data_IF_009712985963
#
_entry.id   IF_009712985963
#
_cell.length_a   1.000
_cell.length_b   1.000
_cell.length_c   1.000
_cell.angle_alpha   90.00
_cell.angle_beta   90.00
_cell.angle_gamma   90.00
#
_symmetry.space_group_name_H-M   'P 1'
#
loop_
_entity.id
_entity.type
_entity.pdbx_description
1 polymer ?
#
# COMPACT_ATOMS: atom_id res chain seq x y z
N UNK A 1 16.23 -11.47 9.38
CA UNK A 1 16.46 -10.33 7.88
C UNK A 1 15.40 -9.22 7.57
N UNK A 2 15.39 -8.07 7.27
CA UNK A 2 14.47 -7.06 7.37
C UNK A 2 13.63 -7.47 6.38
N UNK A 3 12.01 -7.12 6.02
CA UNK A 3 11.76 -7.28 4.75
C UNK A 3 11.58 -5.99 3.84
N UNK A 4 12.18 -5.76 2.59
CA UNK A 4 12.32 -5.09 2.11
C UNK A 4 11.12 -4.57 0.84
N UNK A 5 10.90 -3.20 0.94
CA UNK A 5 9.73 -2.38 0.62
C UNK A 5 10.41 -1.06 -0.20
N UNK A 6 9.72 -1.43 -1.58
CA UNK A 6 10.12 -0.03 -2.24
C UNK A 6 8.40 0.47 -2.62
N UNK A 7 8.16 1.53 -1.91
CA UNK A 7 7.01 2.14 -2.08
C UNK A 7 6.85 3.42 -3.63
N UNK A 8 5.90 3.13 -4.28
CA UNK A 8 5.42 4.13 -5.10
C UNK A 8 3.55 4.59 -4.84
N UNK A 9 3.77 5.91 -4.69
CA UNK A 9 2.52 6.97 -4.71
C UNK A 9 2.46 7.84 -5.84
N UNK A 10 3.42 7.69 -6.72
CA UNK A 10 3.50 8.67 -8.08
C UNK A 10 2.74 9.70 -8.31
N UNK A 11 3.05 10.37 -6.82
CA UNK A 11 2.56 11.99 -6.86
C UNK A 11 3.71 12.66 -7.79
N UNK A 12 2.97 13.80 -8.20
CA UNK A 12 3.90 14.97 -8.98
C UNK A 12 3.08 16.13 -9.14
N UNK A 13 3.33 16.85 -7.69
CA UNK A 13 2.62 18.27 -7.36
C UNK A 13 2.90 19.33 -8.63
N UNK A 14 3.76 19.28 -9.49
CA UNK A 14 3.97 19.98 -10.85
C UNK A 14 3.80 19.45 -11.97
N UNK A 15 2.78 18.61 -12.59
CA UNK A 15 2.83 17.70 -13.43
C UNK A 15 3.33 18.52 -14.82
N UNK A 16 3.43 17.86 -15.57
CA UNK A 16 3.69 18.11 -17.29
C UNK A 16 3.47 16.41 -17.75
N UNK A 17 2.75 16.46 -18.92
CA UNK A 17 2.50 14.98 -19.59
C UNK A 17 3.79 14.12 -19.74
N UNK A 18 4.91 14.99 -20.32
CA UNK A 18 6.34 14.02 -19.61
C UNK A 18 6.61 13.96 -18.73
N UNK A 19 7.00 15.11 -17.66
CA UNK A 19 7.11 14.19 -16.40
C UNK A 19 5.96 13.16 -15.73
N UNK A 20 5.05 13.02 -15.73
CA UNK A 20 4.11 11.91 -15.40
C UNK A 20 4.56 10.84 -16.07
N UNK A 21 4.78 11.35 -17.27
CA UNK A 21 5.09 9.60 -18.52
C UNK A 21 6.28 9.35 -17.50
N UNK A 22 7.24 10.21 -17.98
CA UNK A 22 8.84 9.35 -17.14
C UNK A 22 8.75 9.15 -15.82
N UNK A 23 8.12 10.04 -14.94
CA UNK A 23 7.74 9.37 -13.57
C UNK A 23 7.00 7.74 -13.38
N UNK A 24 6.05 7.40 -14.32
CA UNK A 24 5.58 6.04 -14.25
C UNK A 24 6.48 4.93 -15.09
N UNK A 25 7.11 5.80 -16.45
CA UNK A 25 7.83 4.54 -16.79
C UNK A 25 9.61 4.10 -15.70
N UNK A 26 9.95 5.16 -15.03
CA UNK A 26 11.23 5.19 -14.17
C UNK A 26 10.60 4.11 -12.63
N UNK A 27 9.34 4.39 -11.60
CA UNK A 27 9.25 3.60 -11.52
C UNK A 27 9.16 2.18 -12.06
N UNK A 28 8.65 1.94 -13.24
CA UNK A 28 8.71 0.79 -13.57
C UNK A 28 9.93 -0.02 -14.08
N UNK A 29 10.61 0.70 -13.96
CA UNK A 29 12.09 0.36 -14.04
C UNK A 29 12.94 0.20 -12.66
N UNK A 30 12.54 1.03 -11.98
CA UNK A 30 12.87 0.62 -10.41
C UNK A 30 12.25 -0.35 -10.15
N UNK A 31 11.02 -0.81 -9.81
CA UNK A 31 10.69 -1.88 -9.95
C UNK A 31 11.18 -3.10 -10.71
N UNK A 32 11.59 -3.28 -11.32
CA UNK A 32 12.28 -4.38 -11.95
C UNK A 32 14.15 -4.51 -11.29
N UNK A 33 14.11 -3.11 -11.36
CA UNK A 33 15.75 -3.20 -10.59
C UNK A 33 15.73 -3.93 -9.38
N UNK A 34 13.89 -3.42 -8.41
CA UNK A 34 14.11 -3.43 -7.03
C UNK A 34 13.93 -5.32 -7.19
N UNK A 35 13.31 -5.86 -8.39
CA UNK A 35 13.48 -7.06 -8.40
C UNK A 35 14.13 -8.31 -8.46
N UNK A 36 15.13 -7.65 -9.17
CA UNK A 36 16.77 -8.59 -9.52
C UNK A 36 17.83 -8.30 -8.46
N UNK A 37 17.49 -7.28 -7.44
CA UNK A 37 18.42 -7.05 -6.30
C UNK A 37 17.57 -7.47 -5.17
N UNK A 38 16.47 -8.03 -5.46
CA UNK A 38 15.91 -8.95 -3.86
C UNK A 38 15.17 -8.63 -2.92
N UNK A 39 14.37 -7.13 -3.35
CA UNK A 39 13.60 -6.63 -2.71
C UNK A 39 12.28 -7.60 -2.71
N UNK A 40 11.61 -7.49 -1.49
CA UNK A 40 9.99 -8.23 -1.11
C UNK A 40 8.97 -8.04 -1.90
N UNK A 41 8.73 -6.46 -1.75
CA UNK A 41 7.42 -5.72 -2.58
C UNK A 41 7.97 -4.80 -3.18
N UNK A 42 6.88 -4.30 -4.00
CA UNK A 42 6.51 -3.09 -4.11
C UNK A 42 5.46 -2.88 -3.43
N UNK A 43 4.89 -1.69 -2.84
CA UNK A 43 4.05 -1.49 -2.32
C UNK A 43 3.20 0.00 -3.16
N UNK A 44 2.53 0.16 -3.14
CA UNK A 44 1.16 1.09 -3.61
C UNK A 44 -0.08 1.67 -3.10
N UNK A 45 -0.94 2.13 -2.81
CA UNK A 45 -2.00 2.73 -2.49
C UNK A 45 -3.07 3.24 -3.48
N UNK A 46 -3.93 3.36 -2.86
CA UNK A 46 -5.44 4.24 -3.95
C UNK A 46 -5.91 5.41 -3.37
N UNK A 47 -6.03 6.49 -4.06
CA UNK A 47 -6.13 7.67 -4.26
C UNK A 47 -7.06 8.67 -5.16
N UNK A 48 -7.64 9.19 -5.42
CA UNK A 48 -9.06 10.07 -6.60
C UNK A 48 -8.74 11.25 -6.51
N UNK A 49 -9.13 12.02 -7.65
CA UNK A 49 -9.43 13.24 -7.67
C UNK A 49 -8.32 14.14 -6.95
N UNK A 50 -6.76 13.72 -6.74
CA UNK A 50 -5.99 14.63 -6.19
C UNK A 50 -5.31 15.70 -7.25
N UNK A 51 -4.98 16.54 -6.79
CA UNK A 51 -3.96 17.52 -7.49
C UNK A 51 -3.11 17.44 -7.86
N UNK A 52 -2.22 16.64 -7.20
CA UNK A 52 -1.00 16.61 -7.26
C UNK A 52 -0.81 14.82 -8.14
N UNK A 53 -1.65 14.34 -8.69
CA UNK A 53 -1.71 13.02 -9.56
C UNK A 53 -1.40 11.81 -8.69
N UNK A 54 -1.54 11.45 -7.13
CA UNK A 54 -1.55 10.52 -6.62
C UNK A 54 -2.22 8.96 -7.35
N UNK A 55 -1.39 7.74 -7.25
CA UNK A 55 -1.74 6.99 -8.43
C UNK A 55 -3.59 6.36 -7.80
N UNK A 56 -3.78 6.45 -8.73
CA UNK A 56 -6.05 6.37 -8.75
C UNK A 56 -5.83 4.51 -9.37
N UNK A 57 -4.84 4.08 -9.64
CA UNK A 57 -5.51 2.52 -10.41
C UNK A 57 -4.05 1.80 -10.33
N UNK A 58 -3.93 1.15 -9.05
CA UNK A 58 -2.89 0.36 -8.08
C UNK A 58 -2.63 -0.62 -8.87
N UNK A 59 -4.24 -1.48 -9.52
CA UNK A 59 -4.03 -2.63 -10.30
C UNK A 59 -3.51 -2.56 -11.45
N UNK A 60 -3.58 -1.05 -12.42
CA UNK A 60 -3.30 -0.75 -13.58
C UNK A 60 -2.06 -0.86 -13.62
N UNK A 61 -1.11 -0.51 -12.48
CA UNK A 61 0.46 -0.02 -12.30
C UNK A 61 0.95 -1.77 -11.72
N UNK A 62 0.37 -2.84 -11.02
CA UNK A 62 0.38 -3.95 -10.38
C UNK A 62 0.76 -4.56 -11.93
N UNK A 63 -0.30 -4.75 -12.80
CA UNK A 63 0.08 -5.54 -13.88
C UNK A 63 0.91 -5.26 -14.90
N UNK A 64 1.95 -3.76 -14.43
CA UNK A 64 2.46 -3.39 -15.41
C UNK A 64 4.45 -3.59 -14.75
N UNK A 65 4.03 -3.73 -13.51
CA UNK A 65 5.16 -4.09 -12.67
C UNK A 65 5.27 -5.70 -12.84
N UNK A 66 4.14 -6.58 -12.72
CA UNK A 66 3.93 -8.11 -13.18
C UNK A 66 4.92 -8.38 -14.19
N UNK A 67 4.34 -7.50 -15.22
CA UNK A 67 5.09 -7.82 -16.62
C UNK A 67 6.59 -7.29 -16.60
N UNK A 68 7.11 -6.69 -15.91
CA UNK A 68 8.50 -6.54 -15.74
C UNK A 68 9.50 -7.17 -14.89
N UNK A 69 8.56 -7.78 -14.51
CA UNK A 69 9.44 -8.44 -12.84
C UNK A 69 8.98 -10.52 -12.68
N UNK A 70 10.14 -10.44 -11.79
CA UNK A 70 9.60 -12.10 -12.09
C UNK A 70 9.52 -12.65 -10.17
N UNK A 71 9.85 -12.00 -9.46
CA UNK A 71 9.55 -12.59 -8.18
C UNK A 71 8.93 -11.63 -7.13
N UNK A 72 9.53 -10.52 -6.97
CA UNK A 72 8.64 -9.07 -6.18
C UNK A 72 7.37 -9.45 -6.55
N UNK A 73 7.05 -9.12 -5.39
CA UNK A 73 5.47 -9.21 -4.77
C UNK A 73 5.25 -7.47 -5.07
N UNK A 74 2.97 -7.84 -5.71
CA UNK A 74 2.93 -6.06 -4.97
C UNK A 74 1.42 -6.18 -4.50
N UNK A 75 1.97 -5.40 -3.42
CA UNK A 75 1.34 -5.04 -1.81
C UNK A 75 0.52 -3.86 -2.46
N UNK A 76 -1.08 -3.93 -2.52
CA UNK A 76 -1.62 -2.57 -2.78
C UNK A 76 -2.54 -2.34 -1.75
N UNK A 77 -1.88 -1.76 -0.69
CA UNK A 77 -2.33 -1.34 0.61
C UNK A 77 -2.87 0.55 1.10
N UNK A 78 -4.01 0.73 0.83
CA UNK A 78 -5.26 -0.05 0.55
C UNK A 78 -5.60 0.21 -0.65
N UNK A 79 -6.50 -0.37 -1.38
CA UNK A 79 -7.46 -0.23 -1.99
C UNK A 79 -9.26 0.01 -1.36
N UNK A 80 -9.74 0.98 -2.13
CA UNK A 80 -10.82 1.99 -1.30
C UNK A 80 -11.77 0.54 -1.75
N UNK A 81 -12.52 -0.30 -1.16
CA UNK A 81 -13.26 -0.82 -1.59
C UNK A 81 -14.76 -0.51 -2.26
N UNK A 82 -15.35 0.23 -1.14
CA UNK A 82 -16.73 0.38 -1.56
C UNK A 82 -16.66 1.36 -2.89
N UNK A 83 -15.25 1.88 -3.48
CA UNK A 83 -15.25 2.53 -4.92
C UNK A 83 -15.67 1.52 -5.84
N UNK A 84 -15.23 0.61 -5.99
CA UNK A 84 -15.28 -1.00 -7.04
C UNK A 84 -16.69 -1.65 -7.31
N UNK A 85 -16.79 -1.45 -7.87
CA UNK A 85 -17.61 -2.44 -8.71
C UNK A 85 -17.15 -4.37 -8.13
N UNK A 86 -17.91 -5.09 -7.08
CA UNK A 86 -17.56 -6.10 -6.47
C UNK A 86 -16.91 -6.63 -7.89
N UNK A 87 -18.03 -7.93 -8.72
CA UNK A 87 -17.61 -8.65 -9.61
C UNK A 87 -16.77 -7.77 -10.25
N UNK A 88 -16.39 -6.79 -10.88
CA UNK A 88 -15.09 -6.12 -11.71
C UNK A 88 -13.64 -5.97 -11.25
N UNK A 89 -14.12 -5.89 -9.86
CA UNK A 89 -12.85 -6.42 -8.67
C UNK A 89 -12.11 -7.56 -8.80
N UNK A 90 -13.41 -8.66 -8.89
CA UNK A 90 -12.96 -10.25 -8.64
C UNK A 90 -12.43 -10.34 -9.92
N UNK A 91 -12.70 -10.22 -10.85
CA UNK A 91 -11.97 -10.09 -12.34
C UNK A 91 -10.59 -9.30 -12.59
N UNK A 92 -10.59 -8.72 -11.82
CA UNK A 92 -8.94 -7.84 -12.29
C UNK A 92 -8.04 -8.16 -11.31
N UNK A 93 -8.45 -8.92 -10.30
CA UNK A 93 -7.87 -9.40 -8.98
C UNK A 93 -7.77 -10.94 -9.40
N UNK A 94 -8.35 -11.59 -10.13
CA UNK A 94 -8.17 -12.84 -10.49
C UNK A 94 -6.69 -12.94 -11.46
N UNK A 95 -6.91 -11.84 -12.78
CA UNK A 95 -6.64 -12.03 -14.11
C UNK A 95 -4.77 -11.51 -13.29
N UNK A 96 -4.65 -10.47 -12.21
CA UNK A 96 -3.85 -10.05 -12.11
C UNK A 96 -2.84 -11.46 -11.02
N UNK A 97 -3.50 -12.46 -10.06
CA UNK A 97 -3.34 -13.68 -9.28
C UNK A 97 -2.89 -14.67 -10.19
N UNK A 98 -3.50 -14.33 -11.97
CA UNK A 98 -2.64 -15.66 -12.70
C UNK A 98 -1.64 -15.25 -13.38
N UNK A 99 -1.95 -13.96 -13.86
CA UNK A 99 -0.44 -13.08 -13.82
C UNK A 99 0.60 -13.07 -13.57
N UNK A 100 0.87 -12.76 -12.13
CA UNK A 100 1.99 -13.08 -11.34
C UNK A 100 2.34 -14.19 -10.46
N UNK A 101 1.57 -15.40 -11.11
CA UNK A 101 1.63 -16.60 -10.25
C UNK A 101 1.31 -16.40 -8.75
N UNK A 102 0.26 -15.36 -8.34
CA UNK A 102 0.30 -15.49 -6.82
C UNK A 102 1.02 -14.30 -5.93
N UNK A 103 1.40 -13.50 -6.83
CA UNK A 103 2.64 -12.59 -5.94
C UNK A 103 1.07 -10.99 -6.08
N UNK A 104 0.19 -11.50 -5.91
CA UNK A 104 -0.78 -10.20 -5.45
C UNK A 104 -0.98 -10.20 -4.06
N UNK A 105 -0.54 -8.45 -3.47
CA UNK A 105 -1.21 -8.78 -1.72
C UNK A 105 -2.75 -7.76 -2.58
N UNK A 106 -3.49 -8.14 -1.78
CA UNK A 106 -4.43 -7.05 -1.73
C UNK A 106 -4.88 -6.29 -0.10
N UNK A 107 -4.80 -5.48 0.21
CA UNK A 107 -5.43 -4.76 1.50
C UNK A 107 -6.67 -3.84 1.04
N UNK A 108 -7.99 -4.39 1.67
CA UNK A 108 -9.02 -4.06 1.46
C UNK A 108 -9.90 -3.22 2.50
N UNK A 109 -9.56 -1.68 2.32
CA UNK A 109 -10.12 -0.40 3.27
C UNK A 109 -11.29 -0.14 2.55
N UNK A 110 -11.69 0.70 3.59
CA UNK A 110 -12.73 1.77 3.59
C UNK A 110 -12.57 3.04 2.64
N UNK A 111 -11.50 3.74 2.80
CA UNK A 111 -10.88 4.80 2.65
C UNK A 111 -11.37 6.29 3.84
N UNK A 112 -11.14 7.42 3.50
CA UNK A 112 -11.07 8.30 4.92
C UNK A 112 -11.36 10.10 3.92
N UNK A 113 -11.55 9.91 3.09
CA UNK A 113 -11.81 10.71 2.20
C UNK A 113 -13.26 10.74 1.22
N UNK A 114 -14.67 11.66 2.03
CA UNK A 114 -15.96 11.72 1.74
C UNK A 114 -15.45 12.13 -0.02
N UNK A 115 -14.82 12.98 -0.07
CA UNK A 115 -15.09 13.41 -1.48
C UNK A 115 -14.72 12.79 -2.60
N UNK A 116 -13.76 11.46 -2.64
CA UNK A 116 -13.45 10.51 -2.95
C UNK A 116 -14.98 9.73 -3.64
N UNK A 117 -15.79 9.63 -2.30
CA UNK A 117 -17.43 8.52 -2.76
C UNK A 117 -17.80 9.78 -3.51
N UNK A 118 -17.91 11.05 -3.21
CA UNK A 118 -18.98 12.07 -3.97
C UNK A 118 -18.46 12.25 -5.20
N UNK A 119 -17.30 11.96 -5.73
CA UNK A 119 -17.09 12.62 -7.12
C UNK A 119 -17.03 11.24 -7.71
N UNK A 120 -17.60 10.05 -7.06
CA UNK A 120 -18.16 8.89 -7.72
C UNK A 120 -19.92 8.18 -7.85
N UNK A 121 -20.23 9.29 -7.08
CA UNK A 121 -22.00 8.90 -6.48
C UNK A 121 -22.21 7.94 -5.39
N UNK A 122 -21.09 7.51 -4.65
CA UNK A 122 -21.31 6.04 -3.92
C UNK A 122 -21.67 7.07 -2.38
N UNK A 123 -22.64 6.68 -2.17
CA UNK A 123 -22.92 7.41 -0.47
C UNK A 123 -21.83 6.81 0.34
N UNK A 124 -20.98 7.81 0.68
CA UNK A 124 -20.36 7.49 2.31
C UNK A 124 -20.98 6.87 3.60
N UNK A 125 -22.14 6.80 3.94
CA UNK A 125 -23.05 6.69 5.04
C UNK A 125 -22.83 5.05 4.89
N UNK A 126 -22.80 4.91 3.31
CA UNK A 126 -23.06 3.08 3.52
C UNK A 126 -22.12 2.62 3.12
N UNK A 127 -20.83 2.93 3.56
CA UNK A 127 -19.15 2.74 3.49
C UNK A 127 -18.76 1.40 3.31
N UNK A 128 -19.21 1.18 5.16
CA UNK A 128 -19.35 -0.12 5.80
C UNK A 128 -19.78 -1.39 5.47
N UNK A 129 -21.08 -0.92 4.92
CA UNK A 129 -22.06 -1.82 3.68
C UNK A 129 -21.71 -2.32 3.03
N UNK A 130 -21.38 -1.72 2.16
CA UNK A 130 -20.52 -1.82 0.54
C UNK A 130 -19.09 -2.42 0.61
N UNK A 131 -18.49 -2.40 2.04
CA UNK A 131 -17.08 -2.91 2.18
C UNK A 131 -17.84 -4.19 2.59
N UNK A 132 -18.66 -4.83 3.42
CA UNK A 132 -19.28 -6.32 3.67
C UNK A 132 -19.78 -6.85 2.46
N UNK A 133 -20.19 -5.98 1.65
CA UNK A 133 -20.74 -7.03 0.20
C UNK A 133 -19.75 -6.77 -0.75
N UNK A 134 -18.66 -6.20 -0.95
CA UNK A 134 -17.68 -6.56 -1.78
C UNK A 134 -16.80 -7.72 -1.30
N UNK A 135 -16.38 -7.86 -0.03
CA UNK A 135 -15.31 -8.74 0.66
C UNK A 135 -16.06 -10.19 0.14
N UNK A 136 -17.28 -10.33 0.97
CA UNK A 136 -18.47 -11.78 0.39
C UNK A 136 -18.49 -11.56 -1.00
N UNK A 137 -18.87 -10.60 -1.58
CA UNK A 137 -18.61 -11.09 -3.02
C UNK A 137 -17.65 -11.84 -3.82
N UNK A 138 -16.59 -10.93 -3.41
CA UNK A 138 -15.02 -11.71 -3.73
C UNK A 138 -14.80 -13.28 -3.23
N UNK A 139 -14.94 -13.14 -2.04
CA UNK A 139 -15.34 -14.66 -1.61
C UNK A 139 -15.53 -15.67 -2.47
N UNK A 140 -16.97 -15.55 -2.33
CA UNK A 140 -17.81 -15.57 -3.62
C UNK A 140 -17.22 -16.56 -5.00
N UNK A 141 -17.14 -15.20 -5.40
CA UNK A 141 -16.79 -14.81 -7.21
C UNK A 141 -16.06 -15.81 -7.07
N UNK A 142 -15.03 -16.27 -6.58
CA UNK A 142 -13.48 -17.06 -6.29
C UNK A 142 -13.66 -18.28 -6.11
N UNK A 143 -14.69 -19.02 -5.89
CA UNK A 143 -14.48 -20.11 -5.61
C UNK A 143 -14.83 -20.44 -7.45
N UNK A 144 -15.24 -19.63 -8.17
CA UNK A 144 -15.37 -20.39 -9.68
C UNK A 144 -17.00 -20.59 -9.67
N UNK A 145 -17.83 -21.31 -8.57
CA UNK A 145 -19.27 -21.65 -8.83
C UNK A 145 -19.94 -20.70 -8.89
N UNK A 146 -21.14 -21.03 -9.48
CA UNK A 146 -22.38 -19.91 -9.39
C UNK A 146 -23.03 -19.59 -8.42
N UNK A 147 -23.29 -17.95 -8.11
CA UNK A 147 -23.47 -17.36 -6.69
C UNK A 147 -24.92 -16.07 -6.74
N UNK A 148 -25.43 -16.30 -5.85
CA UNK A 148 -26.56 -14.72 -6.20
C UNK A 148 -25.65 -13.42 -5.69
N UNK A 149 -26.06 -12.69 -6.10
CA UNK A 149 -25.23 -11.24 -6.33
C UNK A 149 -26.55 -10.45 -7.05
N UNK A 150 -27.33 -9.94 -6.03
CA UNK A 150 -28.08 -8.61 -5.76
C UNK A 150 -29.30 -9.27 -6.87
N UNK A 151 -29.87 -10.86 -6.44
CA UNK A 151 -31.02 -11.13 -6.70
C UNK A 151 -30.66 -11.89 -7.79
N UNK A 152 -29.71 -12.15 -8.68
CA UNK A 152 -29.27 -12.91 -9.86
C UNK A 152 -28.45 -14.10 -9.63
N UNK A 153 -28.33 -14.91 -10.17
CA UNK A 153 -27.25 -15.73 -10.84
C UNK A 153 -26.16 -15.44 -11.18
N UNK A 154 -24.78 -14.95 -10.56
CA UNK A 154 -23.92 -14.63 -11.44
C UNK A 154 -22.61 -15.70 -11.73
N UNK A 155 -21.89 -16.10 -12.36
CA UNK A 155 -20.09 -16.53 -12.19
C UNK A 155 -19.18 -15.64 -12.56
N UNK A 156 -17.96 -15.37 -11.88
CA UNK A 156 -16.88 -15.18 -12.36
C UNK A 156 -15.86 -15.59 -13.06
N UNK A 157 -15.18 -15.20 -13.72
CA UNK A 157 -14.47 -16.16 -14.20
C UNK A 157 -13.25 -15.28 -15.13
N UNK A 158 -11.82 -15.57 -15.11
CA UNK A 158 -11.33 -16.75 -14.42
C UNK A 158 -11.40 -17.04 -12.99
N UNK A 159 -11.00 -18.09 -12.54
CA UNK A 159 -10.42 -18.77 -11.43
C UNK A 159 -9.39 -17.90 -11.03
N UNK A 160 -9.29 -17.48 -9.71
CA UNK A 160 -7.83 -16.96 -9.14
C UNK A 160 -6.46 -18.03 -9.45
N UNK A 161 -5.16 -18.16 -9.01
CA UNK A 161 -4.25 -18.85 -9.32
C UNK A 161 -4.03 -19.23 -7.87
N UNK A 162 -4.06 -18.76 -6.93
CA UNK A 162 -4.14 -18.88 -5.37
C UNK A 162 -5.15 -19.78 -4.72
N UNK A 163 -5.06 -20.48 -4.09
CA UNK A 163 -5.95 -21.15 -3.69
C UNK A 163 -5.76 -21.10 -1.89
N UNK A 164 -7.01 -20.76 -0.65
CA UNK A 164 -8.33 -21.06 -1.85
C UNK A 164 -8.82 -19.78 -2.76
N UNK A 165 -8.54 -18.74 -2.16
CA UNK A 165 -8.63 -17.61 -2.57
C UNK A 165 -6.89 -16.64 -2.75
N UNK A 166 -7.06 -15.46 -3.80
CA UNK A 166 -5.72 -14.71 -3.40
C UNK A 166 -5.67 -14.18 -1.97
N UNK A 167 -4.44 -13.69 -1.88
CA UNK A 167 -4.64 -12.84 -0.57
C UNK A 167 -4.60 -11.68 -0.48
N UNK A 168 -6.02 -11.70 0.55
CA UNK A 168 -6.36 -10.51 0.39
C UNK A 168 -6.82 -10.49 2.21
N UNK A 169 -6.24 -9.40 2.48
CA UNK A 169 -6.23 -8.64 4.09
C UNK A 169 -7.51 -8.00 4.26
N UNK A 170 -7.97 -7.42 5.33
CA UNK A 170 -9.20 -6.56 5.45
C UNK A 170 -8.07 -5.47 6.34
N UNK A 171 -8.16 -3.74 5.75
CA UNK A 171 -7.46 -2.57 6.03
C UNK A 171 -7.67 -1.83 7.39
N UNK A 172 -7.66 -1.00 8.09
CA UNK A 172 -7.98 -0.02 8.60
C UNK A 172 -7.83 -0.31 10.54
N UNK A 173 -7.89 0.88 11.05
CA UNK A 173 -7.87 1.61 12.43
C UNK A 173 -8.93 1.13 13.56
N UNK A 174 -9.71 0.58 13.09
CA UNK A 174 -11.08 0.27 14.12
C UNK A 174 -11.71 -1.17 14.06
N UNK A 175 -12.35 -1.20 15.53
CA UNK A 175 -12.94 -2.63 15.77
C UNK A 175 -13.74 -3.07 14.56
N UNK A 176 -14.39 -2.29 13.89
CA UNK A 176 -14.96 -2.39 13.05
C UNK A 176 -14.66 -2.99 12.38
N UNK A 177 -13.31 -2.57 11.62
CA UNK A 177 -12.28 -3.15 10.34
C UNK A 177 -12.25 -4.79 11.41
N UNK A 178 -11.43 -4.92 12.25
CA UNK A 178 -10.82 -5.87 12.86
C UNK A 178 -12.09 -6.98 13.55
N UNK A 179 -13.12 -6.61 13.17
CA UNK A 179 -14.51 -7.92 13.50
C UNK A 179 -14.79 -8.07 12.00
N UNK A 180 -14.87 -7.07 10.91
CA UNK A 180 -15.05 -7.70 9.56
C UNK A 180 -14.18 -8.33 9.34
N UNK A 181 -12.65 -8.74 9.48
CA UNK A 181 -11.98 -9.66 8.79
C UNK A 181 -12.17 -10.83 9.99
N UNK A 182 -12.35 -10.66 11.10
CA UNK A 182 -12.69 -12.17 12.20
C UNK A 182 -13.53 -12.69 11.74
N UNK A 183 -14.85 -12.12 11.17
CA UNK A 183 -16.04 -12.44 11.11
C UNK A 183 -15.77 -13.13 9.30
N UNK A 184 -14.90 -12.80 8.54
CA UNK A 184 -15.07 -13.55 7.11
C UNK A 184 -13.63 -14.75 6.95
N UNK A 185 -12.95 -14.29 8.47
CA UNK A 185 -11.57 -15.58 8.32
C UNK A 185 -10.60 -14.53 7.55
N UNK A 186 -10.46 -13.66 7.53
CA UNK A 186 -9.13 -12.48 6.32
C UNK A 186 -8.72 -12.19 7.54
N UNK A 187 -7.19 -12.48 7.05
CA UNK A 187 -6.31 -11.77 7.54
C UNK A 187 -6.59 -10.11 8.00
N UNK A 188 -6.01 -9.48 9.01
CA UNK A 188 -6.35 -8.09 9.22
C UNK A 188 -4.99 -7.38 9.43
N UNK A 189 -5.12 -6.28 8.77
CA UNK A 189 -4.12 -5.52 8.28
C UNK A 189 -4.33 -3.91 9.23
N UNK A 190 -3.88 -3.72 10.45
CA UNK A 190 -4.08 -2.39 10.56
C UNK A 190 -3.46 -1.23 10.09
N UNK A 191 -3.47 -0.20 10.18
CA UNK A 191 -2.82 0.92 9.57
C UNK A 191 -1.99 1.84 10.26
N UNK A 192 -1.43 1.08 11.63
CA UNK A 192 -0.22 1.41 12.62
C UNK A 192 -0.26 0.55 13.26
N UNK A 193 1.07 0.46 14.29
CA UNK A 193 1.14 -0.34 15.02
C UNK A 193 -0.10 -1.15 16.57
N UNK A 194 -1.02 -1.29 16.39
CA UNK A 194 -2.10 -1.23 17.10
C UNK A 194 -2.56 -2.86 17.93
N UNK A 195 -1.59 -3.12 18.76
CA UNK A 195 -1.84 -4.28 19.69
C UNK A 195 -2.94 -4.92 20.30
N UNK A 196 -3.54 -3.20 21.01
CA UNK A 196 -5.25 -3.77 21.15
C UNK A 196 -6.20 -4.18 19.91
N UNK A 197 -5.65 -3.57 18.29
CA UNK A 197 -6.89 -4.49 17.81
C UNK A 197 -6.54 -5.88 17.23
N UNK A 198 -5.28 -5.96 17.33
CA UNK A 198 -4.76 -7.49 17.53
C UNK A 198 -5.67 -8.35 17.99
N UNK A 199 -5.49 -7.57 19.60
CA UNK A 199 -6.15 -8.66 20.93
C UNK A 199 -7.79 -8.88 20.58
N UNK A 200 -8.70 -7.56 19.92
CA UNK A 200 -9.79 -7.78 19.54
C UNK A 200 -9.73 -8.81 18.51
N UNK A 201 -9.08 -8.53 17.64
CA UNK A 201 -9.29 -8.78 16.67
C UNK A 201 -9.29 -11.16 16.81
N UNK A 202 -8.31 -11.43 17.23
CA UNK A 202 -8.06 -12.45 17.57
C UNK A 202 -9.48 -12.85 18.65
N UNK A 203 -9.49 -12.54 19.41
CA UNK A 203 -11.16 -12.25 20.52
C UNK A 203 -12.03 -12.64 19.34
N UNK A 204 -12.64 -11.75 18.27
CA UNK A 204 -13.59 -12.33 17.25
C UNK A 204 -13.14 -13.79 16.70
N UNK A 205 -11.92 -14.03 16.17
CA UNK A 205 -12.10 -14.95 15.04
C UNK A 205 -12.81 -16.38 16.28
N UNK A 206 -12.20 -16.26 17.60
CA UNK A 206 -12.48 -16.96 18.36
C UNK A 206 -14.18 -17.51 18.87
N UNK A 207 -14.84 -16.33 18.50
CA UNK A 207 -15.93 -16.09 18.49
C UNK A 207 -16.85 -16.90 17.44
N UNK A 208 -16.41 -16.05 16.28
CA UNK A 208 -17.03 -16.53 15.15
C UNK A 208 -16.39 -17.85 14.50
N UNK A 209 -15.28 -18.48 15.24
CA UNK A 209 -14.99 -19.95 14.83
C UNK A 209 -14.19 -19.94 14.05
N UNK A 210 -13.35 -18.96 13.07
CA UNK A 210 -12.53 -18.55 12.18
C UNK A 210 -10.92 -18.44 12.96
N UNK A 211 -10.16 -18.68 11.73
CA UNK A 211 -8.79 -18.87 11.67
C UNK A 211 -8.23 -17.55 10.97
N UNK A 212 -7.59 -16.89 11.70
CA UNK A 212 -6.80 -15.44 10.32
C UNK A 212 -4.99 -15.00 11.62
N UNK A 213 -4.69 -14.21 10.72
CA UNK A 213 -3.39 -13.88 11.37
C UNK A 213 -3.50 -12.11 11.38
N UNK A 214 -2.52 -11.56 11.61
CA UNK A 214 -2.63 -10.47 11.71
C UNK A 214 -1.34 -9.68 11.22
N UNK A 215 -1.34 -8.73 9.94
CA UNK A 215 -0.24 -8.58 9.24
C UNK A 215 0.12 -6.98 10.15
N UNK A 216 0.55 -7.25 11.43
CA UNK A 216 1.10 -5.78 12.33
C UNK A 216 1.87 -4.83 11.86
N UNK A 217 1.60 -3.76 11.31
CA UNK A 217 2.99 -2.64 11.48
C UNK A 217 4.17 -2.81 12.48
N UNK A 218 5.32 -2.79 12.35
CA UNK A 218 6.41 -2.45 12.89
C UNK A 218 6.18 -1.21 14.16
N UNK A 219 6.35 -0.89 14.93
CA UNK A 219 5.99 0.19 16.32
C UNK A 219 6.79 1.39 15.59
N UNK A 220 7.82 1.57 14.75
CA UNK A 220 8.86 2.36 14.23
C UNK A 220 8.60 1.76 12.61
N UNK A 221 8.43 1.94 11.89
CA UNK A 221 7.97 2.15 10.22
C UNK A 221 8.27 3.22 9.28
N UNK A 222 9.01 3.67 9.49
CA UNK A 222 9.39 4.91 8.93
C UNK A 222 9.78 4.64 6.94
N UNK A 223 9.12 6.00 6.63
CA UNK A 223 9.77 6.18 4.83
C UNK A 223 11.08 6.54 4.57
N UNK A 224 11.51 5.78 4.30
CA UNK A 224 13.07 5.68 4.07
C UNK A 224 13.40 6.48 2.90
N UNK A 225 14.41 7.39 2.70
CA UNK A 225 14.85 8.11 1.80
C UNK A 225 16.94 7.89 1.72
N UNK A 226 17.68 6.73 0.69
CA UNK A 226 19.00 6.53 1.41
C UNK A 226 20.22 7.33 0.54
N UNK A 227 21.02 8.44 1.05
CA UNK A 227 21.69 9.63 0.68
C UNK A 227 23.15 9.22 1.17
N UNK A 228 24.39 9.62 0.64
CA UNK A 228 25.46 9.55 0.43
C UNK A 228 25.48 10.70 1.70
N UNK A 229 24.71 11.94 1.78
CA UNK A 229 24.93 13.33 2.44
C UNK A 229 23.35 13.59 2.49
N UNK A 230 22.88 13.07 3.72
CA UNK A 230 21.39 13.44 4.32
C UNK A 230 21.11 14.59 4.69
N UNK A 231 22.24 15.48 5.09
CA UNK A 231 22.14 16.69 4.89
C UNK A 231 21.82 17.50 3.89
N UNK A 232 22.60 17.35 3.34
CA UNK A 232 22.46 18.27 1.65
C UNK A 232 20.98 17.72 0.92
N UNK A 233 20.41 16.39 1.28
CA UNK A 233 19.33 15.71 0.78
C UNK A 233 18.55 16.55 1.22
N UNK A 234 18.47 16.85 2.87
CA UNK A 234 17.03 17.27 3.57
C UNK A 234 17.54 19.03 3.18
N UNK A 235 18.48 19.08 3.05
CA UNK A 235 18.51 20.93 2.34
C UNK A 235 17.75 20.96 0.72
N UNK A 236 18.49 20.56 0.00
CA UNK A 236 17.77 20.29 -1.57
C UNK A 236 16.45 20.05 -1.72
N UNK A 237 15.71 18.52 -1.43
CA UNK A 237 14.69 17.82 -1.66
C UNK A 237 13.70 17.53 0.04
N UNK A 238 13.63 18.48 1.22
CA UNK A 238 12.89 18.52 2.28
C UNK A 238 11.56 18.92 2.03
N UNK A 239 11.23 19.54 1.07
CA UNK A 239 10.31 20.36 0.26
C UNK A 239 9.48 19.22 -0.17
N UNK A 240 9.78 17.96 -1.07
CA UNK A 240 9.10 16.90 -1.42
C UNK A 240 8.87 15.74 -0.35
N UNK A 241 8.98 15.79 0.84
CA UNK A 241 9.01 14.57 1.88
C UNK A 241 7.65 15.55 2.82
N UNK A 242 7.93 17.13 2.97
CA UNK A 242 7.00 17.67 3.13
C UNK A 242 5.89 18.38 2.87
N UNK A 243 5.59 17.82 1.20
CA UNK A 243 4.36 18.24 0.49
C UNK A 243 3.65 16.68 0.72
N UNK A 244 4.34 15.64 0.90
CA UNK A 244 3.38 14.45 1.21
C UNK A 244 3.21 14.29 2.46
N UNK A 245 3.53 14.87 3.18
CA UNK A 245 3.67 14.22 4.80
C UNK A 245 2.18 15.32 5.18
N UNK A 246 2.35 16.98 4.43
CA UNK A 246 1.35 17.83 4.37
C UNK A 246 0.03 17.32 3.95
N UNK A 247 0.08 16.72 3.07
CA UNK A 247 -1.11 16.50 1.88
C UNK A 247 -2.02 15.20 2.68
N UNK A 248 -1.03 14.08 2.84
CA UNK A 248 -1.53 13.15 4.22
C UNK A 248 -2.28 13.32 5.27
N UNK A 249 -1.59 14.52 6.23
CA UNK A 249 -2.06 15.30 7.09
C UNK A 249 -3.38 16.07 6.71
N UNK A 250 -3.70 16.42 5.74
CA UNK A 250 -5.05 17.08 5.11
C UNK A 250 -6.09 16.30 5.37
N UNK A 251 -6.09 15.15 5.20
CA UNK A 251 -6.79 14.02 4.30
C UNK A 251 -7.23 13.20 6.18
N UNK A 252 -6.59 13.50 6.89
CA UNK A 252 -6.81 12.32 8.50
C UNK A 252 -7.40 13.28 9.06
N UNK A 253 -8.46 12.90 9.93
CA UNK A 253 -8.99 13.35 10.73
C UNK A 253 -8.05 12.57 12.09
N UNK A 254 -8.57 13.81 13.42
CA UNK A 254 -7.79 12.87 14.32
C UNK A 254 -8.09 11.84 14.69
N UNK A 255 -9.05 11.01 14.25
CA UNK A 255 -9.17 9.25 15.09
C UNK A 255 -8.94 8.18 14.09
N UNK A 256 -8.10 8.75 12.77
CA UNK A 256 -7.50 7.94 12.00
C UNK A 256 -6.21 7.73 12.83
N UNK A 257 -5.55 6.55 12.95
CA UNK A 257 -4.56 6.24 13.16
C UNK A 257 -3.49 5.91 11.83
N UNK A 258 -2.54 6.07 11.94
CA UNK A 258 -1.62 5.78 10.55
C UNK A 258 -0.14 6.24 10.55
N UNK A 259 0.47 5.23 10.01
CA UNK A 259 1.99 4.66 10.51
C UNK A 259 3.07 6.15 9.76
N UNK A 260 1.85 6.35 8.50
CA UNK A 260 2.70 7.53 8.00
C UNK A 260 2.14 9.39 8.45
N UNK A 261 1.50 9.27 9.42
CA UNK A 261 0.87 10.51 9.67
C UNK A 261 2.30 11.30 10.77
N UNK A 262 1.82 12.56 9.87
CA UNK A 262 2.75 13.87 10.49
C UNK A 262 1.86 15.05 11.07
N UNK A 263 2.67 15.62 11.76
CA UNK A 263 1.91 17.12 12.17
C UNK A 263 2.81 18.22 11.99
N UNK A 264 3.86 17.91 11.33
CA UNK A 264 4.54 19.07 10.55
C UNK A 264 4.15 19.85 9.72
N UNK A 265 4.62 20.98 9.60
CA UNK A 265 4.12 22.36 9.11
C UNK A 265 5.81 22.47 8.56
N UNK A 266 6.90 22.51 8.63
CA UNK A 266 8.00 22.76 8.26
C UNK A 266 9.06 21.50 7.96
N UNK A 267 10.18 21.39 7.16
CA UNK A 267 10.60 20.67 6.77
C UNK A 267 11.43 20.06 8.31
N UNK A 268 11.85 20.61 9.09
CA UNK A 268 12.95 21.07 10.30
C UNK A 268 12.38 20.26 11.06
N UNK A 269 10.90 20.13 11.65
CA UNK A 269 10.18 19.58 12.07
C UNK A 269 9.93 18.34 11.56
N UNK A 270 9.38 18.26 10.66
CA UNK A 270 9.66 16.90 9.71
C UNK A 270 10.81 15.88 10.26
N UNK A 271 11.77 16.38 10.30
CA UNK A 271 13.46 15.76 9.80
C UNK A 271 13.07 15.35 11.77
N UNK A 272 12.37 15.82 12.22
CA UNK A 272 12.43 15.60 13.81
C UNK A 272 11.49 15.01 14.51
N UNK A 273 10.42 14.77 13.53
CA UNK A 273 9.74 13.52 14.24
C UNK A 273 9.95 12.21 13.52
N UNK A 274 11.28 12.38 12.70
CA UNK A 274 11.82 10.76 12.54
C UNK A 274 10.54 9.80 11.28
N UNK A 275 9.32 10.21 11.00
CA UNK A 275 8.25 9.59 9.95
C UNK A 275 9.03 9.64 8.43
N UNK A 276 9.50 10.36 8.13
CA UNK A 276 10.49 10.36 6.84
C UNK A 276 11.84 10.40 7.48
N UNK A 277 12.74 9.75 6.70
CA UNK A 277 14.44 9.04 7.14
C UNK A 277 15.23 9.55 6.13
N UNK A 278 16.00 10.30 5.67
CA UNK A 278 16.85 10.26 5.20
C UNK A 278 18.32 9.55 6.06
N UNK A 279 18.95 8.95 5.65
CA UNK A 279 19.84 7.80 6.54
C UNK A 279 21.03 7.59 5.04
N UNK A 280 22.05 7.69 5.48
CA UNK A 280 23.58 6.76 4.72
C UNK A 280 23.18 5.66 5.17
N UNK A 281 23.59 4.88 3.81
CA UNK A 281 23.42 3.15 4.08
C UNK A 281 24.49 2.73 5.30
N UNK A 282 24.83 3.01 5.90
CA UNK A 282 25.48 2.58 7.24
C UNK A 282 24.68 2.88 8.20
N UNK A 283 23.65 4.20 8.51
CA UNK A 283 22.91 3.87 9.34
C UNK A 283 21.42 3.28 9.19
N UNK A 284 21.28 3.18 7.67
CA UNK A 284 20.13 2.22 7.37
C UNK A 284 20.58 0.86 7.63
N UNK A 285 21.86 0.48 8.01
CA UNK A 285 22.06 -0.75 8.28
C UNK A 285 21.53 -1.03 10.01
N UNK A 286 22.23 0.21 10.57
CA UNK A 286 22.53 0.26 11.90
C UNK A 286 21.24 0.66 13.05
N UNK A 287 19.82 0.35 11.97
CA UNK A 287 18.32 1.07 12.44
C UNK A 287 17.68 -0.03 13.42
N UNK A 288 18.05 -1.41 12.56
CA UNK A 288 17.43 -2.34 13.54
C UNK A 288 15.59 -2.81 13.03
N UNK A 289 16.01 -2.36 11.81
CA UNK A 289 13.88 -2.23 11.48
C UNK A 289 13.99 -3.51 11.09
N UNK A 290 12.31 -4.02 11.87
CA UNK A 290 11.89 -5.42 10.76
C UNK A 290 11.42 -5.27 9.25
N UNK A 291 11.34 -3.95 9.06
CA UNK A 291 10.88 -3.77 7.69
C UNK A 291 11.85 -2.30 7.24
N UNK A 292 11.91 -2.31 6.23
CA UNK A 292 12.96 -1.44 5.17
C UNK A 292 11.60 -0.78 4.61
N UNK A 293 11.00 0.38 4.40
CA UNK A 293 10.89 0.86 3.48
C UNK A 293 10.83 2.27 2.56
N UNK A 294 11.44 1.72 1.67
CA UNK A 294 12.27 2.70 0.51
C UNK A 294 11.60 3.37 -0.34
N UNK A 295 10.60 5.02 -0.24
CA UNK A 295 10.05 5.60 -0.89
C UNK A 295 11.02 6.77 -1.94
N UNK A 296 11.57 6.10 -2.89
CA UNK A 296 12.74 7.11 -3.64
C UNK A 296 11.85 7.87 -4.76
N UNK A 297 10.41 7.99 -4.93
CA UNK A 297 9.69 9.13 -5.64
C UNK A 297 8.64 9.88 -4.48
N UNK A 298 8.87 10.27 -3.38
CA UNK A 298 8.56 10.52 -2.42
C UNK A 298 7.92 12.27 -2.69
N UNK A 299 6.88 12.73 -2.83
CA UNK A 299 6.01 13.69 -3.11
C UNK A 299 6.97 14.50 -4.19
N UNK A 300 6.77 13.81 -5.35
CA UNK A 300 7.42 14.30 -6.59
C UNK A 300 8.94 14.56 -7.01
N UNK A 301 9.46 14.02 -5.86
CA UNK A 301 11.23 13.50 -5.80
C UNK A 301 11.76 13.61 -7.43
N UNK A 302 12.70 14.33 -7.78
CA UNK A 302 12.97 14.06 -9.19
C UNK A 302 13.47 12.58 -9.62
N UNK A 303 13.15 12.55 -10.80
CA UNK A 303 13.26 10.51 -10.98
C UNK A 303 15.02 9.95 -10.81
N UNK A 304 16.00 11.08 -10.85
CA UNK A 304 17.51 10.93 -10.61
C UNK A 304 17.75 10.99 -9.17
N UNK A 305 17.42 11.29 -8.53
CA UNK A 305 17.58 11.26 -6.95
C UNK A 305 16.72 10.01 -6.72
N UNK A 306 15.84 9.68 -6.70
CA UNK A 306 14.92 8.51 -6.92
C UNK A 306 16.45 7.33 -6.83
N UNK A 307 16.63 7.33 -8.32
CA UNK A 307 17.64 6.59 -8.56
C UNK A 307 18.93 6.21 -7.95
N UNK A 308 19.43 7.30 -7.66
CA UNK A 308 20.33 7.26 -6.44
C UNK A 308 19.92 6.41 -4.96
N UNK A 309 19.03 6.73 -4.42
CA UNK A 309 18.58 6.45 -3.20
C UNK A 309 18.21 5.11 -3.60
N UNK A 310 17.53 4.41 -4.23
CA UNK A 310 17.13 2.85 -4.40
C UNK A 310 18.54 1.93 -5.06
N UNK A 311 19.70 2.54 -5.55
CA UNK A 311 20.55 2.15 -5.65
C UNK A 311 21.61 1.55 -4.41
N UNK A 312 21.58 2.86 -3.87
CA UNK A 312 21.79 2.61 -2.22
C UNK A 312 21.65 1.75 -1.56
N UNK A 313 20.22 1.54 -1.83
CA UNK A 313 19.54 0.43 -0.98
C UNK A 313 19.66 -0.65 -1.60
N UNK A 314 19.80 -1.08 -3.26
CA UNK A 314 19.98 -2.33 -3.54
C UNK A 314 21.13 -2.94 -3.26
N UNK A 315 22.15 -1.79 -4.28
CA UNK A 315 23.65 -2.65 -4.32
C UNK A 315 24.39 -2.07 -2.49
N UNK A 316 24.04 -1.55 -1.71
CA UNK A 316 25.04 -1.63 -0.22
C UNK A 316 24.48 -1.95 0.74
N UNK A 317 22.79 -1.64 0.70
CA UNK A 317 21.95 -1.95 2.28
C UNK A 317 21.61 -3.50 2.07
N UNK A 318 20.79 -3.74 1.51
CA UNK A 318 20.66 -5.59 0.93
C UNK A 318 21.38 -6.20 1.23
N UNK A 319 22.06 -6.15 0.35
CA UNK A 319 23.21 -7.68 0.09
C UNK A 319 24.03 -7.92 1.49
N UNK A 320 24.52 -6.80 2.30
CA UNK A 320 24.92 -6.81 3.50
C UNK A 320 24.12 -7.23 4.56
N UNK A 321 23.02 -6.89 4.76
CA UNK A 321 21.85 -7.80 5.83
C UNK A 321 21.31 -9.05 5.60
N UNK A 322 21.72 -9.11 4.06
CA UNK A 322 21.20 -11.28 4.00
C UNK A 322 22.86 -11.49 3.80
N UNK A 323 23.65 -11.41 3.99
CA UNK A 323 25.03 -12.12 4.42
C UNK A 323 25.13 -12.11 5.63
#
# INVERSE_FOLDING_TARGET
MPFGVVRFNLVDPRPTPDSLSERYRAALAMAAYADEHGVDTVQTEEHHGVENNWLPSPFAFAGAVFGATRRIAVTVSAIIGPLHDPLRLAEDIAVLDLLSGGRLVTVAGIGYRPEEYEERGVDWGRRGKLQDELLETLLAAWTGEPFTYRGRTVRVTPRPFTRPHPLLLVGGSSRAAARRAARLGLPFFPSAHLPELDAYYRERCAEYGTEGWTMMPAEETPLLHLSEDPDLTWAEYGEHFLHEARTYASWQSKDIRSAVRSSATTVAELRAEGVYRVVTPEECRSLGLESLVLHPLCGGMPVEEGWRSLRLFCDDVLPRLKA
#
